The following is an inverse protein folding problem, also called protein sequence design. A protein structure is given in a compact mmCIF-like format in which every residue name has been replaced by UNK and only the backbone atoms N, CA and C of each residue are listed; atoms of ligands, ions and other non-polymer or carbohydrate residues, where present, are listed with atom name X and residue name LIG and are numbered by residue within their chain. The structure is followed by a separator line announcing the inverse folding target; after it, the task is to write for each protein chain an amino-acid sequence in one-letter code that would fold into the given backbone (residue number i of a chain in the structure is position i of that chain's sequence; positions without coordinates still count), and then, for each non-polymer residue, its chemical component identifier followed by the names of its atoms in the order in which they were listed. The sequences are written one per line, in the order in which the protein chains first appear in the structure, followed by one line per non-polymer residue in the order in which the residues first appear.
data_IF_533853550086
#
_entry.id   IF_533853550086
#
_cell.length_a   1.000
_cell.length_b   1.000
_cell.length_c   1.000
_cell.angle_alpha   90.00
_cell.angle_beta   90.00
_cell.angle_gamma   90.00
#
_symmetry.space_group_name_H-M   'P 1'
#
loop_
_entity.id
_entity.type
_entity.pdbx_description
1 polymer ?
#
# COMPACT_ATOMS: atom_id res chain seq x y z
N UNK A 1 14.22 3.61 -21.42
CA UNK A 1 14.57 3.41 -20.23
C UNK A 1 14.05 4.44 -18.93
N UNK A 2 15.06 5.44 -18.61
CA UNK A 2 14.83 6.55 -17.76
C UNK A 2 12.86 6.79 -17.78
N UNK A 3 12.60 7.22 -19.22
CA UNK A 3 11.02 8.11 -19.34
C UNK A 3 10.02 6.91 -18.62
N UNK A 4 10.30 5.69 -18.82
CA UNK A 4 9.26 4.29 -18.72
C UNK A 4 9.56 4.57 -16.60
N UNK A 5 10.39 4.39 -16.31
CA UNK A 5 10.54 4.47 -14.63
C UNK A 5 10.01 5.64 -14.34
N UNK A 6 10.25 6.63 -14.65
CA UNK A 6 9.42 8.13 -13.87
C UNK A 6 8.04 7.86 -14.05
N UNK A 7 7.52 7.10 -15.38
CA UNK A 7 6.01 6.88 -15.68
C UNK A 7 5.84 6.07 -14.48
N UNK A 8 6.10 4.44 -14.43
CA UNK A 8 6.16 3.90 -13.11
C UNK A 8 6.03 3.87 -11.47
N UNK A 9 7.34 4.90 -11.43
CA UNK A 9 7.46 5.38 -10.24
C UNK A 9 6.00 6.62 -10.00
N UNK A 10 5.97 7.65 -11.02
CA UNK A 10 4.71 8.59 -10.57
C UNK A 10 3.76 8.26 -9.23
N UNK A 11 3.06 7.20 -9.78
CA UNK A 11 1.68 6.77 -8.77
C UNK A 11 2.25 6.46 -7.17
N UNK A 12 3.26 5.86 -7.40
CA UNK A 12 3.79 5.50 -5.61
C UNK A 12 4.46 6.62 -5.32
N UNK A 13 5.10 7.84 -6.04
CA UNK A 13 5.13 8.83 -5.84
C UNK A 13 3.47 9.77 -5.48
N UNK A 14 2.38 9.70 -5.81
CA UNK A 14 1.86 9.82 -5.42
C UNK A 14 1.08 9.81 -4.58
N UNK A 15 0.83 8.16 -3.87
CA UNK A 15 0.32 7.44 -2.86
C UNK A 15 1.20 8.10 -1.75
N UNK A 16 2.56 8.25 -2.03
CA UNK A 16 3.16 8.66 -1.04
C UNK A 16 3.30 9.71 0.08
N UNK A 17 3.36 11.19 -0.93
CA UNK A 17 2.94 12.38 -0.65
C UNK A 17 1.40 12.25 -0.55
N UNK A 18 0.42 11.54 -0.60
CA UNK A 18 -0.81 11.58 -0.33
C UNK A 18 -1.23 11.16 0.92
N UNK A 19 0.17 10.30 1.91
CA UNK A 19 -0.06 9.88 3.46
C UNK A 19 -0.04 10.77 4.27
N UNK A 20 0.74 11.68 3.64
CA UNK A 20 1.29 13.00 4.86
C UNK A 20 0.19 13.80 3.93
N UNK A 21 -0.74 14.08 3.48
CA UNK A 21 -1.49 15.32 3.51
C UNK A 21 -2.68 15.14 4.59
N UNK A 22 -3.39 16.29 4.57
CA UNK A 22 -4.75 16.47 5.36
C UNK A 22 -5.85 15.68 4.16
N UNK A 23 -6.85 14.79 4.77
CA UNK A 23 -7.49 14.57 3.79
C UNK A 23 -8.53 15.95 2.99
N UNK A 24 -8.93 17.41 3.66
CA UNK A 24 -8.95 18.51 2.43
C UNK A 24 -7.67 18.87 1.49
N UNK A 25 -6.90 18.58 2.04
CA UNK A 25 -5.35 19.11 1.19
C UNK A 25 -5.61 17.88 0.09
N UNK A 26 -5.96 16.83 0.11
CA UNK A 26 -5.91 16.04 -1.11
C UNK A 26 -6.61 16.16 -2.21
N UNK A 27 -8.03 16.49 -1.91
CA UNK A 27 -8.76 17.12 -2.76
C UNK A 27 -8.97 18.36 -3.42
N UNK A 28 -8.15 18.81 -2.57
CA UNK A 28 -8.10 20.72 -3.22
C UNK A 28 -7.53 20.87 -4.73
N UNK A 29 -8.27 21.53 -5.77
CA UNK A 29 -7.59 22.17 -6.68
C UNK A 29 -7.35 23.46 -6.61
N UNK A 30 -5.59 23.66 -6.83
CA UNK A 30 -4.78 23.09 -7.55
C UNK A 30 -4.37 21.96 -7.02
N UNK A 31 -3.96 20.54 -7.42
CA UNK A 31 -3.21 19.54 -6.37
C UNK A 31 -2.01 20.10 -5.91
N UNK A 32 -2.15 19.83 -4.91
CA UNK A 32 -0.17 20.23 -4.17
C UNK A 32 0.46 18.92 -4.76
N UNK A 33 1.52 19.13 -5.34
CA UNK A 33 2.41 18.53 -5.50
C UNK A 33 3.34 17.78 -4.24
N UNK A 34 3.77 18.84 -3.21
CA UNK A 34 4.65 18.51 -1.88
C UNK A 34 3.42 18.94 -0.99
N UNK A 35 3.72 18.35 0.21
CA UNK A 35 2.96 18.65 1.31
C UNK A 35 3.32 19.25 1.72
N UNK A 36 2.78 20.90 2.06
CA UNK A 36 3.05 22.17 2.90
C UNK A 36 3.09 21.95 4.46
N UNK A 37 2.14 21.16 4.71
CA UNK A 37 2.31 20.51 6.02
C UNK A 37 2.16 19.00 6.52
N UNK A 38 3.25 18.21 6.70
CA UNK A 38 3.06 17.08 6.70
C UNK A 38 2.35 16.88 7.41
N UNK A 39 1.41 15.50 7.55
CA UNK A 39 0.85 15.31 8.99
C UNK A 39 1.12 13.83 9.26
N UNK A 40 1.16 13.09 10.30
CA UNK A 40 1.06 11.58 10.58
C UNK A 40 -0.46 11.35 10.93
N UNK A 41 -2.03 12.49 10.97
CA UNK A 41 -3.28 12.15 11.11
C UNK A 41 -3.53 11.26 10.25
N UNK A 42 -3.72 10.87 8.65
CA UNK A 42 -3.90 9.51 8.19
C UNK A 42 -3.46 8.32 8.86
N UNK A 43 -2.52 7.81 9.86
CA UNK A 43 -1.90 6.84 10.10
C UNK A 43 -2.28 7.04 11.35
N UNK A 44 -2.54 7.48 12.46
CA UNK A 44 -3.04 7.73 13.49
C UNK A 44 -4.80 7.46 13.34
N UNK A 45 -5.47 7.66 12.46
CA UNK A 45 -6.51 7.56 12.35
C UNK A 45 -6.71 6.03 11.63
N UNK A 46 -6.03 5.55 10.85
CA UNK A 46 -5.74 3.71 10.60
C UNK A 46 -5.13 3.30 11.88
N UNK A 47 -4.86 3.42 12.56
CA UNK A 47 -4.36 2.48 13.91
C UNK A 47 -5.26 3.12 14.77
N UNK A 48 -5.66 3.75 15.36
CA UNK A 48 -6.76 4.11 16.36
C UNK A 48 -8.15 4.29 15.84
N UNK A 49 -8.91 4.25 14.80
CA UNK A 49 -9.82 4.39 14.05
C UNK A 49 -9.98 2.68 13.12
N UNK A 50 -9.47 2.63 13.07
CA UNK A 50 -9.62 1.02 11.76
C UNK A 50 -9.05 0.27 12.69
N UNK A 51 -9.27 -0.86 12.57
CA UNK A 51 -8.72 -2.56 12.64
C UNK A 51 -7.65 -2.38 11.70
N UNK A 52 -6.61 -1.76 10.98
CA UNK A 52 -5.73 -1.79 9.91
C UNK A 52 -4.44 -2.94 10.38
N UNK A 53 -4.52 -3.43 11.42
CA UNK A 53 -3.60 -4.22 12.34
C UNK A 53 -3.82 -5.84 12.30
N UNK A 54 -5.29 -5.63 12.46
CA UNK A 54 -5.96 -7.11 12.25
C UNK A 54 -6.28 -7.34 10.47
N UNK A 55 -6.59 -6.70 10.05
CA UNK A 55 -6.73 -6.65 8.37
C UNK A 55 -5.27 -6.96 7.73
N UNK A 56 -3.81 -6.18 8.53
CA UNK A 56 -2.30 -6.55 7.79
C UNK A 56 -2.35 -8.14 8.14
N UNK A 57 -2.80 -8.21 9.54
CA UNK A 57 -2.43 -9.93 10.15
C UNK A 57 -2.63 -11.01 9.32
N UNK A 58 -4.70 -10.70 9.12
CA UNK A 58 -5.29 -11.30 8.07
C UNK A 58 -4.56 -11.93 6.42
N UNK A 59 -4.12 -10.59 5.78
CA UNK A 59 -3.58 -11.07 4.48
C UNK A 59 -2.58 -12.10 4.78
N UNK A 60 -1.42 -11.22 5.68
CA UNK A 60 -0.36 -12.03 5.78
C UNK A 60 -0.91 -13.00 6.11
N UNK A 61 -1.24 -13.87 6.81
CA UNK A 61 -1.69 -15.35 7.37
C UNK A 61 -2.56 -15.89 6.04
N UNK A 62 -3.42 -15.64 5.75
CA UNK A 62 -3.98 -16.02 4.37
C UNK A 62 -2.99 -16.57 2.92
N UNK A 63 -1.95 -14.96 2.88
CA UNK A 63 -0.99 -15.43 2.10
C UNK A 63 -0.23 -16.45 2.07
N UNK A 64 0.92 -16.76 3.56
CA UNK A 64 1.40 -17.70 3.82
C UNK A 64 0.59 -19.08 3.89
N UNK A 65 -0.06 -18.94 4.33
CA UNK A 65 -1.08 -20.14 4.21
C UNK A 65 -1.18 -20.99 2.55
N UNK A 66 -1.48 -19.99 2.14
CA UNK A 66 -2.09 -19.88 0.24
C UNK A 66 -0.71 -20.62 -0.08
N UNK A 67 0.90 -19.33 0.28
CA UNK A 67 1.98 -19.70 -0.23
C UNK A 67 2.39 -21.20 -0.42
N UNK A 68 2.11 -21.66 0.90
CA UNK A 68 2.53 -22.91 1.87
C UNK A 68 2.09 -24.14 0.71
N UNK A 69 0.55 -24.07 0.95
CA UNK A 69 -0.58 -24.70 0.20
C UNK A 69 -0.17 -25.26 -1.26
N UNK A 70 -0.04 -24.03 -2.00
CA UNK A 70 0.29 -24.09 -3.35
C UNK A 70 1.85 -24.60 -3.59
N UNK A 71 2.54 -24.67 -3.19
CA UNK A 71 3.74 -24.93 -3.19
C UNK A 71 4.42 -26.49 -2.94
N UNK A 72 3.03 -27.07 -1.63
CA UNK A 72 3.38 -28.24 -1.36
C UNK A 72 2.49 -28.74 -2.37
N UNK A 73 1.31 -28.44 -3.25
CA UNK A 73 0.42 -29.18 -3.83
C UNK A 73 0.85 -29.01 -5.72
N UNK A 74 1.89 -28.04 -5.67
CA UNK A 74 2.52 -28.27 -7.25
C UNK A 74 3.64 -28.66 -7.27
N UNK A 75 4.82 -29.02 -5.95
CA UNK A 75 5.69 -30.17 -6.33
C UNK A 75 5.32 -31.20 -5.92
N UNK A 76 4.36 -31.53 -5.45
CA UNK A 76 3.42 -33.18 -5.69
C UNK A 76 3.19 -33.42 -6.90
N UNK A 77 2.59 -31.88 -7.68
CA UNK A 77 1.84 -32.50 -8.99
C UNK A 77 2.81 -32.07 -10.02
N UNK A 78 4.23 -31.42 -9.65
CA UNK A 78 5.29 -31.32 -10.99
C UNK A 78 5.95 -32.57 -10.88
N UNK A 79 6.06 -33.72 -10.06
CA UNK A 79 6.59 -34.75 -10.15
C UNK A 79 6.19 -35.92 -10.66
N UNK A 80 4.65 -35.71 -11.18
CA UNK A 80 4.01 -36.64 -12.37
C UNK A 80 4.36 -35.94 -13.42
#
# INVERSE_FOLDING_TARGET
MLLLTVLFIFPFYWILTGAFKSQPDTIMIPPQWFPKAPTMENFQQLMVQNPAMQWMWNSVFISLVTMFLVCATSSLAGYV
#
